data_IF_696796847876
#
_entry.id   IF_696796847876
#
_cell.length_a   1.000
_cell.length_b   1.000
_cell.length_c   1.000
_cell.angle_alpha   90.00
_cell.angle_beta   90.00
_cell.angle_gamma   90.00
#
_symmetry.space_group_name_H-M   'P 1'
#
loop_
_entity.id
_entity.type
_entity.pdbx_description
1 polymer ?
#
# COMPACT_ATOMS: atom_id res chain seq x y z
N UNK A 1 0.21 19.17 16.94
CA UNK A 1 0.04 19.09 15.84
C UNK A 1 -0.86 20.49 14.86
N UNK A 2 -0.74 20.49 14.14
CA UNK A 2 -1.68 21.60 13.19
C UNK A 2 -2.93 21.18 12.63
N UNK A 3 -2.93 19.71 12.24
CA UNK A 3 -4.24 19.24 11.32
C UNK A 3 -3.80 17.73 12.45
N UNK A 4 -5.54 17.41 12.85
CA UNK A 4 -5.71 16.33 13.44
C UNK A 4 -5.85 15.01 13.05
N UNK A 5 -5.81 14.84 11.48
CA UNK A 5 -5.73 13.72 10.48
C UNK A 5 -5.12 14.71 9.27
N UNK A 6 -4.60 13.18 8.74
CA UNK A 6 -3.24 13.13 7.46
C UNK A 6 -3.35 12.05 6.81
N UNK A 7 -3.50 11.88 5.44
CA UNK A 7 -3.42 10.92 4.60
C UNK A 7 -2.35 10.50 3.61
N UNK A 8 -1.77 9.83 3.75
CA UNK A 8 -0.24 9.88 2.69
C UNK A 8 -1.45 8.91 1.53
N UNK A 9 -1.70 8.91 0.27
CA UNK A 9 -2.43 8.31 -0.84
C UNK A 9 -0.76 8.23 -1.62
N UNK A 10 -0.68 6.77 -2.24
CA UNK A 10 0.67 6.50 -2.88
C UNK A 10 -0.15 5.08 -3.73
N UNK A 11 0.57 4.92 -5.43
CA UNK A 11 0.72 3.56 -5.70
C UNK A 11 2.21 2.99 -4.81
N UNK A 12 1.50 1.44 -4.54
CA UNK A 12 2.66 0.39 -3.74
C UNK A 12 3.95 0.06 -4.97
N UNK A 13 3.31 0.35 -6.16
CA UNK A 13 4.69 0.26 -7.59
C UNK A 13 4.28 1.15 -8.14
N UNK A 14 5.17 2.24 -8.57
CA UNK A 14 4.82 3.19 -9.62
C UNK A 14 4.98 2.52 -11.37
N UNK A 15 3.91 3.21 -12.04
CA UNK A 15 4.31 2.39 -12.93
C UNK A 15 5.03 2.77 -14.01
N UNK A 16 5.92 4.02 -13.52
CA UNK A 16 6.52 4.90 -14.61
C UNK A 16 8.44 4.23 -13.87
N UNK A 17 8.03 3.43 -12.98
CA UNK A 17 9.46 2.40 -11.83
C UNK A 17 9.35 3.19 -10.52
N UNK A 18 9.84 2.46 -9.70
CA UNK A 18 10.25 3.05 -7.96
C UNK A 18 8.84 2.40 -7.67
N UNK A 19 8.99 2.69 -5.86
CA UNK A 19 8.06 2.13 -5.23
C UNK A 19 8.05 2.96 -4.20
N UNK A 20 7.04 2.89 -3.07
CA UNK A 20 6.64 3.51 -2.16
C UNK A 20 7.82 3.44 -1.13
N UNK A 21 8.11 4.25 -0.29
CA UNK A 21 9.27 4.01 0.88
C UNK A 21 8.82 4.06 2.19
N UNK A 22 7.77 2.53 2.10
CA UNK A 22 6.59 1.77 2.82
C UNK A 22 7.25 1.71 4.16
N UNK A 23 8.77 1.42 4.61
CA UNK A 23 8.58 1.58 6.01
C UNK A 23 9.16 3.23 6.34
N UNK A 24 9.66 3.80 5.93
CA UNK A 24 9.41 5.03 6.30
C UNK A 24 8.11 5.55 6.45
N UNK A 25 6.81 5.25 5.57
CA UNK A 25 5.92 5.63 5.98
C UNK A 25 5.05 4.78 7.03
N UNK A 26 5.64 3.46 7.12
CA UNK A 26 4.99 2.87 8.55
C UNK A 26 5.54 3.78 9.78
N UNK A 27 6.77 4.16 10.34
CA UNK A 27 7.95 4.90 10.90
C UNK A 27 6.22 6.65 11.30
N UNK A 28 6.07 7.01 9.90
CA UNK A 28 5.71 8.17 10.02
C UNK A 28 3.89 7.76 10.85
N UNK A 29 3.35 6.68 10.36
CA UNK A 29 2.09 6.03 10.87
C UNK A 29 2.45 6.25 12.14
N UNK A 30 3.50 5.19 12.61
CA UNK A 30 3.52 5.18 13.79
C UNK A 30 3.80 6.37 15.49
N UNK A 31 4.32 6.93 14.37
CA UNK A 31 4.76 8.38 15.07
C UNK A 31 3.76 9.49 15.19
N UNK A 32 2.94 9.14 13.84
CA UNK A 32 1.64 10.87 13.69
C UNK A 32 0.67 10.49 13.63
N UNK A 33 0.22 9.29 13.75
CA UNK A 33 -0.99 8.78 13.64
C UNK A 33 -1.36 9.30 12.01
N UNK A 34 -0.45 8.88 10.87
CA UNK A 34 -0.82 9.11 9.21
C UNK A 34 -1.61 7.99 9.24
N UNK A 35 -2.68 8.38 8.32
CA UNK A 35 -3.42 7.30 7.34
C UNK A 35 -2.64 6.80 6.05
N UNK A 36 -2.64 5.89 5.70
CA UNK A 36 -1.60 4.99 4.35
C UNK A 36 -3.10 4.89 3.23
N UNK A 37 -3.02 5.11 2.87
CA UNK A 37 -3.83 4.55 1.39
C UNK A 37 -2.56 4.09 0.15
N UNK A 38 -2.62 3.15 0.09
CA UNK A 38 -1.87 2.58 -1.31
C UNK A 38 -3.06 1.53 -2.07
N UNK A 39 -2.47 1.88 -3.12
CA UNK A 39 -3.23 1.65 -4.81
C UNK A 39 -2.01 0.69 -4.88
N UNK A 40 -2.34 -0.56 -5.14
CA UNK A 40 -1.20 -2.01 -4.82
C UNK A 40 -1.78 -2.86 -6.76
N UNK A 41 -2.17 -1.96 -7.62
CA UNK A 41 -2.82 -2.93 -8.73
C UNK A 41 -1.78 -3.60 -9.62
N UNK A 42 -0.63 -2.96 -9.47
CA UNK A 42 0.71 -3.24 -10.45
C UNK A 42 1.03 -4.45 -9.58
N UNK A 43 1.34 -4.50 -8.48
CA UNK A 43 2.05 -5.33 -7.50
C UNK A 43 0.70 -6.51 -7.08
N UNK A 44 -0.01 -6.51 -7.11
CA UNK A 44 -1.05 -7.59 -6.67
C UNK A 44 -0.69 -8.60 -7.81
N UNK A 45 -0.74 -9.88 -7.13
CA UNK A 45 -0.69 -11.10 -8.00
C UNK A 45 1.36 -11.13 -8.93
N UNK A 46 1.42 -10.04 -8.69
CA UNK A 46 3.26 -9.60 -8.92
C UNK A 46 4.27 -9.62 -8.09
N UNK A 47 3.92 -9.80 -7.17
CA UNK A 47 5.10 -9.22 -5.57
C UNK A 47 4.33 -9.97 -4.43
N UNK A 48 5.19 -10.55 -3.65
CA UNK A 48 4.99 -11.39 -2.73
C UNK A 48 5.26 -12.48 -2.38
N UNK A 49 5.70 -13.24 -1.37
CA UNK A 49 5.77 -14.52 -1.62
C UNK A 49 4.22 -15.50 -2.47
N UNK A 50 3.56 -15.37 -1.66
CA UNK A 50 1.67 -15.78 -2.53
C UNK A 50 1.32 -14.42 -2.85
N UNK A 51 2.07 -13.37 -3.94
CA UNK A 51 0.99 -12.63 -4.50
C UNK A 51 0.25 -11.67 -3.88
N UNK A 52 0.72 -11.38 -2.28
CA UNK A 52 -0.15 -10.63 -1.74
C UNK A 52 0.00 -8.60 -2.34
N UNK A 53 1.27 -8.52 -3.30
CA UNK A 53 1.09 -7.02 -3.56
C UNK A 53 2.42 -6.77 -2.32
N UNK A 54 3.11 -5.46 -3.11
CA UNK A 54 4.20 -5.19 -2.52
C UNK A 54 3.73 -4.09 -1.27
N UNK A 55 3.15 -3.44 -1.30
CA UNK A 55 2.54 -3.06 0.29
C UNK A 55 2.27 -3.87 1.05
N UNK A 56 1.55 -5.03 0.91
CA UNK A 56 1.17 -6.10 2.10
C UNK A 56 2.71 -6.72 2.69
N UNK A 57 3.50 -7.13 1.13
CA UNK A 57 4.86 -8.18 1.46
C UNK A 57 5.42 -7.46 2.52
N UNK A 58 5.61 -6.16 2.82
CA UNK A 58 6.51 -5.12 3.72
C UNK A 58 5.82 -5.21 5.18
N UNK A 59 4.23 -5.44 5.34
CA UNK A 59 3.41 -5.28 6.81
C UNK A 59 3.75 -6.76 7.09
N UNK A 60 4.52 -7.95 7.71
CA UNK A 60 4.18 -8.98 7.82
C UNK A 60 3.10 -9.39 9.11
N UNK A 61 2.99 -8.35 9.93
CA UNK A 61 1.66 -8.74 11.20
C UNK A 61 0.27 -7.74 10.84
N UNK A 62 -0.24 -7.59 11.21
CA UNK A 62 -1.56 -7.59 10.92
C UNK A 62 -1.42 -6.13 10.80
N UNK A 63 -2.12 -5.70 9.60
CA UNK A 63 -2.49 -4.01 8.96
C UNK A 63 -2.78 -3.42 10.17
N UNK A 64 -2.48 -2.53 10.34
CA UNK A 64 -2.84 -1.42 10.92
C UNK A 64 -3.86 -0.59 10.55
N UNK A 65 -4.67 -0.49 11.74
CA UNK A 65 -6.54 0.04 11.28
C UNK A 65 -6.25 1.35 10.44
N UNK A 66 -5.41 1.76 10.52
CA UNK A 66 -4.90 3.61 10.05
C UNK A 66 -4.45 3.24 8.14
N UNK A 67 -4.35 1.79 7.82
CA UNK A 67 -3.86 1.13 6.90
C UNK A 67 -5.13 0.58 5.63
N UNK A 68 -5.00 1.17 4.42
CA UNK A 68 -5.86 0.63 3.19
C UNK A 68 -5.09 0.29 2.28
N UNK A 69 -5.17 -0.87 1.72
CA UNK A 69 -4.74 -1.36 0.20
C UNK A 69 -5.53 -1.33 -0.69
N UNK A 70 -5.75 -1.23 -1.47
CA UNK A 70 -7.12 -1.39 -2.88
C UNK A 70 -5.61 -1.62 -3.78
N UNK A 71 -6.82 -2.29 -4.91
CA UNK A 71 -6.49 -3.23 -5.91
C UNK A 71 -7.01 -3.62 -7.29
N UNK A 72 -6.67 -3.25 -8.49
CA UNK A 72 -7.33 -4.13 -9.81
C UNK A 72 -7.14 -5.44 -9.71
N UNK A 73 -8.29 -6.15 -10.15
CA UNK A 73 -8.62 -7.59 -10.47
C UNK A 73 -8.02 -7.53 -12.28
N UNK A 74 -8.03 -6.19 -12.67
CA UNK A 74 -7.83 -6.22 -13.89
C UNK A 74 -6.85 -5.85 -15.04
N UNK A 75 -5.52 -6.42 -13.86
CA UNK A 75 -4.05 -6.19 -14.16
C UNK A 75 -3.53 -7.77 -14.77
N UNK A 76 -2.85 -8.34 -12.99
CA UNK A 76 -2.20 -9.32 -13.26
C UNK A 76 -3.15 -10.61 -13.12
N UNK A 77 -4.01 -10.46 -12.44
CA UNK A 77 -5.46 -11.56 -12.49
C UNK A 77 -6.51 -11.71 -13.75
N UNK A 78 -5.91 -10.58 -14.62
CA UNK A 78 -6.78 -10.84 -15.76
C UNK A 78 -8.12 -10.61 -15.98
N UNK A 79 -8.77 -10.20 -15.24
CA UNK A 79 -10.33 -10.55 -14.68
C UNK A 79 -10.63 -8.80 -14.91
N UNK A 80 -11.94 -8.38 -14.16
CA UNK A 80 -12.35 -6.92 -13.60
C UNK A 80 -12.42 -6.70 -12.31
N UNK A 81 -13.00 -5.35 -12.21
CA UNK A 81 -12.95 -4.82 -10.68
C UNK A 81 -12.39 -3.98 -10.06
N UNK A 82 -12.11 -4.11 -8.41
CA UNK A 82 -11.29 -3.42 -7.71
C UNK A 82 -12.22 -3.21 -6.36
#
# INVERSE_FOLDING_TARGET
KKYPRVAYVADGAYSLGGTAPVEGLLELQDRYGLFLFFDDSHSLSVTGAMGEGYARSLMPDQLNPLTTIVASLGKAFGGSGG
#
